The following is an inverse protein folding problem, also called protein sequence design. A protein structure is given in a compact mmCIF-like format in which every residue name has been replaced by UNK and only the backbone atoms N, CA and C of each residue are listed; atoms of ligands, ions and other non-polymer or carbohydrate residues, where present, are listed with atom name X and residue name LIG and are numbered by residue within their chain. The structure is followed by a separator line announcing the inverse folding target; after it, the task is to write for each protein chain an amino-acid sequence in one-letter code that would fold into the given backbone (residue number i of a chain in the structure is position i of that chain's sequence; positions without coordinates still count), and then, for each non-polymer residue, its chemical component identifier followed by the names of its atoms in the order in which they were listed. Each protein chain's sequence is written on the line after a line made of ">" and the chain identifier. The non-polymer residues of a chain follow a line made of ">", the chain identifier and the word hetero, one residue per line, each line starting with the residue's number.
data_IF_847752050734
#
_entry.id   IF_847752050734
#
_cell.length_a   1.000
_cell.length_b   1.000
_cell.length_c   1.000
_cell.angle_alpha   90.00
_cell.angle_beta   90.00
_cell.angle_gamma   90.00
#
_symmetry.space_group_name_H-M   'P 1'
#
loop_
_entity.id
_entity.type
_entity.pdbx_description
1 polymer ?
#
# COMPACT_ATOMS: atom_id res chain seq x y z
N UNK A 1 -0.07 -7.31 -14.16
CA UNK A 1 -0.48 -7.80 -12.66
C UNK A 1 -1.55 -6.88 -11.98
N UNK A 2 -1.25 -6.31 -11.27
CA UNK A 2 -2.82 -4.77 -10.82
C UNK A 2 -3.76 -4.92 -11.68
N UNK A 3 -3.38 -4.08 -12.78
CA UNK A 3 -4.62 -3.45 -13.47
C UNK A 3 -5.11 -5.01 -14.63
N UNK A 4 -4.44 -5.82 -14.80
CA UNK A 4 -5.14 -7.00 -15.03
C UNK A 4 -5.79 -7.70 -14.52
N UNK A 5 -5.72 -8.34 -12.79
CA UNK A 5 -6.24 -8.82 -12.18
C UNK A 5 -7.49 -7.93 -11.73
N UNK A 6 -7.51 -6.37 -11.80
CA UNK A 6 -8.87 -5.76 -12.09
C UNK A 6 -9.43 -5.22 -13.17
N UNK A 7 -9.35 -5.82 -14.50
CA UNK A 7 -9.81 -5.58 -15.31
C UNK A 7 -11.10 -5.90 -16.25
N UNK A 8 -11.75 -7.14 -15.40
CA UNK A 8 -12.52 -7.75 -15.78
C UNK A 8 -13.63 -7.23 -14.73
N UNK A 9 -13.36 -6.74 -13.32
CA UNK A 9 -14.23 -6.28 -12.06
C UNK A 9 -14.07 -4.84 -12.53
N UNK A 10 -15.49 -4.85 -12.77
CA UNK A 10 -16.28 -3.47 -13.32
C UNK A 10 -16.18 -2.55 -11.51
N UNK A 11 -16.97 -3.21 -10.51
CA UNK A 11 -16.46 -2.86 -9.35
C UNK A 11 -14.85 -1.78 -8.95
N UNK A 12 -13.85 -2.77 -9.15
CA UNK A 12 -12.82 -1.90 -9.09
C UNK A 12 -11.98 -1.10 -10.09
N UNK A 13 -12.72 -1.07 -10.95
CA UNK A 13 -12.23 -0.39 -12.05
C UNK A 13 -12.95 0.97 -12.27
N UNK A 14 -14.44 1.00 -12.34
CA UNK A 14 -15.32 2.20 -12.63
C UNK A 14 -15.09 2.84 -11.60
N UNK A 15 -14.42 4.11 -12.79
CA UNK A 15 -14.13 5.37 -11.75
C UNK A 15 -12.86 5.54 -10.52
N UNK A 16 -12.05 4.13 -11.11
CA UNK A 16 -10.63 4.54 -10.33
C UNK A 16 -10.24 5.54 -11.44
N UNK A 17 -9.23 6.41 -10.58
CA UNK A 17 -8.82 7.71 -11.24
C UNK A 17 -7.02 7.68 -10.92
N UNK A 18 -7.04 6.98 -10.09
CA UNK A 18 -5.54 7.27 -9.17
C UNK A 18 -5.07 5.81 -8.11
N UNK A 19 -3.79 5.49 -8.82
CA UNK A 19 -3.33 4.11 -7.80
C UNK A 19 -1.69 4.79 -7.00
N UNK A 20 -2.00 4.53 -5.31
CA UNK A 20 -0.54 5.32 -4.99
C UNK A 20 0.02 4.05 -4.54
N UNK A 21 1.17 3.90 -4.91
CA UNK A 21 1.78 2.70 -4.14
C UNK A 21 2.91 3.57 -2.50
N UNK A 22 2.92 2.88 -1.59
CA UNK A 22 3.77 2.82 -0.43
C UNK A 22 4.01 1.12 0.02
N UNK A 23 5.72 1.49 -0.81
CA UNK A 23 6.61 -0.03 -0.95
C UNK A 23 8.31 0.59 0.16
N UNK A 24 8.17 -0.41 1.13
CA UNK A 24 9.24 -0.62 1.84
C UNK A 24 10.43 -1.79 1.39
N UNK A 25 12.00 -1.73 2.20
CA UNK A 25 12.58 -2.75 1.93
C UNK A 25 12.37 -3.89 2.79
N UNK A 26 11.75 -3.86 3.43
CA UNK A 26 11.37 -5.23 3.74
C UNK A 26 10.11 -6.20 3.13
N UNK A 27 9.72 -5.63 1.81
CA UNK A 27 8.68 -5.81 0.78
C UNK A 27 7.57 -5.89 1.14
N UNK A 28 7.04 -5.27 2.46
CA UNK A 28 5.78 -4.71 2.64
C UNK A 28 5.25 -4.01 1.30
N UNK A 29 4.18 -4.04 1.04
CA UNK A 29 3.56 -2.61 -0.27
C UNK A 29 2.19 -2.36 0.59
N UNK A 30 1.58 -0.85 0.50
CA UNK A 30 0.45 -0.72 0.60
C UNK A 30 -0.32 0.26 -0.62
N UNK A 31 -1.41 -0.68 -1.28
CA UNK A 31 -1.68 -0.09 -2.46
C UNK A 31 -3.14 0.60 -2.18
N UNK A 32 -3.22 2.02 -2.55
CA UNK A 32 -4.42 2.57 -2.31
C UNK A 32 -5.16 3.08 -3.63
N UNK A 33 -6.13 2.56 -3.65
CA UNK A 33 -7.15 2.70 -4.58
C UNK A 33 -8.00 3.82 -4.94
N UNK A 34 -8.11 4.87 -5.64
CA UNK A 34 -8.73 6.17 -5.11
C UNK A 34 -9.56 6.52 -6.56
N UNK A 35 -10.98 6.84 -6.03
CA UNK A 35 -11.97 6.71 -6.61
C UNK A 35 -13.14 7.87 -6.58
N UNK A 36 -13.69 8.35 -8.08
CA UNK A 36 -14.54 9.26 -8.03
C UNK A 36 -16.13 8.71 -7.64
N UNK A 37 -16.10 7.66 -7.21
CA UNK A 37 -17.44 7.10 -6.72
C UNK A 37 -17.50 6.88 -5.18
N UNK A 38 -18.63 6.59 -4.14
CA UNK A 38 -18.94 6.08 -3.12
C UNK A 38 -18.76 4.50 -3.65
N UNK A 39 -17.91 3.75 -2.87
CA UNK A 39 -17.35 2.15 -2.23
C UNK A 39 -18.57 1.53 -1.17
N UNK A 40 -18.87 0.33 -2.23
CA UNK A 40 -19.98 0.20 -1.84
C UNK A 40 -19.25 -1.49 -1.18
N UNK A 41 -20.32 -2.40 -0.59
CA UNK A 41 -20.12 -3.71 0.15
C UNK A 41 -19.13 -4.99 -0.91
N UNK A 42 -19.74 -4.39 -2.46
CA UNK A 42 -19.29 -5.28 -3.28
C UNK A 42 -17.95 -4.90 -3.46
N UNK A 43 -18.03 -3.49 -3.64
CA UNK A 43 -16.38 -3.08 -3.77
C UNK A 43 -15.13 -3.97 -2.93
N UNK A 44 -16.41 -3.77 -1.30
CA UNK A 44 -15.29 -4.30 -0.07
C UNK A 44 -14.88 -6.12 -0.43
N UNK A 45 -16.00 -6.65 -0.82
CA UNK A 45 -15.63 -8.20 -0.86
C UNK A 45 -14.71 -8.02 -2.30
N UNK A 46 -14.58 -7.58 -3.20
CA UNK A 46 -13.89 -7.31 -4.60
C UNK A 46 -12.39 -6.95 -4.53
N UNK A 47 -12.63 -6.28 -3.02
CA UNK A 47 -11.17 -5.39 -3.05
C UNK A 47 -10.32 -6.76 -2.02
N UNK A 48 -11.17 -7.41 -1.45
CA UNK A 48 -10.80 -8.72 -0.63
C UNK A 48 -10.12 -10.10 -1.34
N UNK A 49 -10.80 -9.91 -2.20
CA UNK A 49 -10.41 -10.91 -3.38
C UNK A 49 -9.25 -10.69 -4.23
N UNK A 50 -9.18 -9.46 -4.27
CA UNK A 50 -8.13 -8.99 -5.22
C UNK A 50 -7.09 -8.78 -4.53
N UNK A 51 -6.65 -8.55 -3.38
CA UNK A 51 -5.91 -9.02 -1.90
C UNK A 51 -5.49 -10.28 -1.73
N UNK A 52 -6.40 -10.88 -1.64
CA UNK A 52 -5.78 -12.49 -1.41
C UNK A 52 -4.84 -12.83 -2.73
N UNK A 53 -5.70 -12.89 -4.19
CA UNK A 53 -4.94 -13.23 -5.49
C UNK A 53 -4.24 -12.38 -5.31
N UNK A 54 -3.37 -11.36 -5.12
CA UNK A 54 -1.85 -10.71 -5.26
C UNK A 54 -1.29 -11.17 -4.30
N UNK A 55 -1.35 -11.67 -3.00
CA UNK A 55 -0.55 -12.31 -1.68
C UNK A 55 -0.32 -13.98 -2.26
N UNK A 56 -1.30 -14.57 -2.96
CA UNK A 56 -1.28 -15.78 -3.78
C UNK A 56 0.02 -15.69 -4.48
N UNK A 57 0.17 -14.59 -5.43
CA UNK A 57 0.81 -14.63 -6.26
C UNK A 57 2.65 -14.06 -5.81
N UNK A 58 2.21 -14.08 -4.91
CA UNK A 58 3.94 -13.69 -3.56
C UNK A 58 3.87 -12.28 -3.32
N UNK A 59 3.03 -11.67 -3.20
CA UNK A 59 3.10 -9.90 -2.91
C UNK A 59 2.98 -10.46 -1.32
N UNK A 60 3.35 -9.63 -0.71
CA UNK A 60 3.06 -8.80 0.50
C UNK A 60 2.32 -7.40 0.47
N UNK A 61 1.32 -7.70 0.83
CA UNK A 61 0.75 -5.86 0.43
C UNK A 61 -1.01 -5.83 0.87
N UNK A 62 -1.57 -5.01 1.42
CA UNK A 62 -2.36 -4.20 1.91
C UNK A 62 -3.05 -3.76 0.79
N UNK A 63 -4.56 -3.47 1.22
CA UNK A 63 -5.30 -2.66 -0.05
C UNK A 63 -5.98 -1.61 0.88
N UNK A 64 -6.19 0.04 0.43
CA UNK A 64 -6.76 0.46 0.92
C UNK A 64 -7.75 1.19 -0.31
N UNK A 65 -8.92 1.83 0.36
CA UNK A 65 -10.23 2.25 -1.07
C UNK A 65 -10.21 3.92 -0.26
N UNK A 66 -9.98 4.87 -1.39
CA UNK A 66 -10.41 6.08 -1.06
C UNK A 66 -11.10 6.81 -1.94
N UNK A 67 -12.62 7.48 -1.45
CA UNK A 67 -13.09 8.03 -2.38
C UNK A 67 -13.48 9.18 -1.27
N UNK A 68 -14.62 10.19 -2.25
CA UNK A 68 -14.54 11.69 -1.21
C UNK A 68 -15.25 11.21 0.68
N UNK A 69 -14.21 12.11 1.19
CA UNK A 69 -14.97 11.46 2.67
C UNK A 69 -14.84 10.32 3.24
N UNK A 70 -14.60 9.00 2.50
CA UNK A 70 -14.72 7.88 2.63
C UNK A 70 -13.19 7.34 2.60
N UNK A 71 -12.82 6.69 3.65
CA UNK A 71 -11.47 5.56 3.70
C UNK A 71 -12.10 4.09 3.95
N UNK A 72 -11.57 3.45 3.30
CA UNK A 72 -11.86 1.75 3.52
C UNK A 72 -10.58 1.59 3.47
N UNK A 73 -10.16 0.75 4.93
CA UNK A 73 -9.49 0.20 5.23
C UNK A 73 -9.67 -0.96 5.23
N UNK A 74 -8.78 -2.38 4.64
CA UNK A 74 -8.87 -3.60 4.72
C UNK A 74 -8.48 -4.53 6.03
N UNK A 75 -7.70 -4.52 6.34
CA UNK A 75 -6.39 -4.90 7.61
C UNK A 75 -5.88 -3.40 8.12
N UNK A 76 -5.12 -3.10 7.47
CA UNK A 76 -3.78 -2.00 7.89
C UNK A 76 -3.45 -0.87 7.21
N UNK A 77 -3.55 -0.14 7.29
CA UNK A 77 -3.19 1.50 7.08
C UNK A 77 -1.88 2.10 6.85
N UNK A 78 -1.12 1.06 7.34
CA UNK A 78 0.62 1.13 7.72
C UNK A 78 1.42 -0.22 7.06
N UNK A 79 2.18 -0.16 6.68
CA UNK A 79 3.49 -1.20 6.33
C UNK A 79 4.67 -0.55 7.32
N UNK A 80 5.88 -1.48 7.55
CA UNK A 80 6.51 -1.76 8.80
C UNK A 80 7.67 -1.85 7.28
N UNK A 81 8.62 -0.88 7.57
CA UNK A 81 9.74 -0.84 6.86
C UNK A 81 11.24 -1.35 7.85
N UNK A 82 11.85 -1.60 7.50
CA UNK A 82 13.31 -2.21 8.36
C UNK A 82 14.55 -1.51 7.41
N UNK A 83 15.22 -0.78 8.22
CA UNK A 83 16.21 0.11 7.45
C UNK A 83 17.37 -0.41 8.42
N UNK A 84 18.62 -0.69 7.76
CA UNK A 84 19.92 -1.37 8.56
C UNK A 84 20.64 -0.27 8.79
N UNK A 85 21.05 0.06 9.93
CA UNK A 85 21.77 1.31 10.08
C UNK A 85 23.24 1.04 10.74
N UNK A 86 24.59 0.76 10.45
CA UNK A 86 25.86 0.46 10.69
C UNK A 86 25.59 -0.60 11.45
N UNK A 87 24.67 -1.84 10.64
CA UNK A 87 24.31 -3.48 11.30
C UNK A 87 23.56 -3.21 12.32
N UNK A 88 23.04 -2.34 13.04
CA UNK A 88 21.55 -2.21 13.77
C UNK A 88 20.78 -2.01 12.90
N UNK A 89 19.23 -2.93 13.04
CA UNK A 89 18.20 -2.86 12.53
C UNK A 89 17.68 -2.16 13.22
N UNK A 90 16.93 -0.80 12.16
CA UNK A 90 15.85 -0.07 13.31
C UNK A 90 14.31 -0.69 12.19
N UNK A 91 13.19 -0.48 13.27
CA UNK A 91 11.88 -0.53 12.90
C UNK A 91 10.93 0.74 12.50
N UNK A 92 10.72 0.63 11.50
CA UNK A 92 9.75 2.46 11.28
C UNK A 92 8.29 1.41 10.71
N UNK A 93 6.94 2.45 11.34
CA UNK A 93 5.79 2.06 11.01
C UNK A 93 5.83 2.99 9.73
N UNK A 94 5.21 3.28 8.76
CA UNK A 94 4.89 4.46 7.72
C UNK A 94 3.58 4.08 7.51
N UNK A 95 2.87 4.81 7.91
CA UNK A 95 1.28 5.30 7.89
C UNK A 95 1.44 5.75 6.56
N UNK A 96 0.08 5.46 6.01
CA UNK A 96 -0.41 5.64 4.42
C UNK A 96 -0.65 7.38 4.54
N UNK A 97 -0.07 8.16 3.44
CA UNK A 97 -0.40 9.98 3.87
C UNK A 97 0.20 10.30 4.33
N UNK A 98 1.10 9.95 5.58
CA UNK A 98 2.26 10.16 6.66
C UNK A 98 3.32 10.66 5.44
N UNK A 99 4.44 11.49 5.40
CA UNK A 99 5.76 11.71 5.11
C UNK A 99 6.56 10.95 5.47
N UNK A 100 7.38 9.97 4.34
CA UNK A 100 8.52 9.22 4.50
C UNK A 100 9.34 9.32 3.39
N UNK A 101 10.39 8.85 4.12
CA UNK A 101 11.87 9.35 2.91
C UNK A 101 11.66 8.26 1.82
N UNK A 102 11.27 9.08 0.59
CA UNK A 102 10.94 8.25 -0.63
C UNK A 102 11.96 7.20 -0.82
N UNK A 103 12.98 7.17 -0.71
CA UNK A 103 14.34 6.60 -0.80
C UNK A 103 15.18 5.83 0.61
N UNK A 104 14.54 4.79 0.40
CA UNK A 104 15.20 3.86 2.32
C UNK A 104 16.50 3.24 2.04
N UNK A 105 17.24 3.22 0.94
CA UNK A 105 18.69 3.30 1.06
C UNK A 105 19.46 4.92 1.18
N UNK A 106 18.61 5.63 0.62
CA UNK A 106 19.45 7.15 1.24
C UNK A 106 18.78 7.36 2.71
N UNK A 107 18.01 6.62 3.35
CA UNK A 107 17.31 7.18 4.38
C UNK A 107 18.44 6.61 5.44
N UNK A 108 18.86 5.10 5.22
CA UNK A 108 19.79 4.69 5.88
C UNK A 108 20.96 5.38 5.72
N UNK A 109 21.75 5.51 4.66
CA UNK A 109 22.75 6.74 4.87
C UNK A 109 22.92 7.96 5.80
N UNK A 110 21.40 8.55 5.52
CA UNK A 110 21.03 9.59 6.29
C UNK A 110 20.96 9.08 8.08
N UNK A 111 20.45 7.97 8.56
CA UNK A 111 20.99 7.68 10.09
C UNK A 111 22.48 6.83 9.97
N UNK A 112 23.45 6.44 9.52
CA UNK A 112 24.13 6.16 9.84
C UNK A 112 25.61 7.20 9.56
N UNK A 113 25.03 8.73 8.99
CA UNK A 113 25.76 9.69 8.87
C UNK A 113 25.22 10.75 10.58
N UNK A 114 24.06 10.65 10.84
CA UNK A 114 23.41 11.16 12.32
C UNK A 114 23.69 10.16 13.68
N UNK A 115 23.57 8.90 13.41
CA UNK A 115 23.87 7.90 14.76
C UNK A 115 25.40 7.29 15.02
#
# INVERSE_FOLDING_TARGET
>A
LLVEAMKDNDSLRRKLFQVDFLSTLSGEILVSLLYHRQLDEEWIENAKALKQRLNDEGFNLNIIGRARKMKIVLDRDYVIEKLDVNGQSYIYQQVENSFTQPNGKVAEKMLEWAV
#
